data_IF_063137000131
#
_entry.id   IF_063137000131
#
_cell.length_a   1.000
_cell.length_b   1.000
_cell.length_c   1.000
_cell.angle_alpha   90.00
_cell.angle_beta   90.00
_cell.angle_gamma   90.00
#
_symmetry.space_group_name_H-M   'P 1'
#
loop_
_entity.id
_entity.type
_entity.pdbx_description
1 polymer ?
2 water ?
#
# COMPACT_ATOMS: atom_id res chain seq x y z
N UNK A 2 -37.61 -30.05 16.10
CA UNK A 2 -37.99 -28.63 15.87
C UNK A 2 -36.75 -27.75 15.70
N UNK A 3 -36.55 -26.80 16.61
CA UNK A 3 -35.41 -25.90 16.50
C UNK A 3 -34.65 -25.65 17.80
N UNK A 4 -33.71 -24.72 17.71
CA UNK A 4 -32.89 -24.32 18.84
C UNK A 4 -33.37 -22.94 19.27
N UNK A 5 -33.02 -22.54 20.50
CA UNK A 5 -33.42 -21.24 20.99
C UNK A 5 -32.30 -20.68 21.85
N UNK A 6 -32.41 -19.41 22.23
CA UNK A 6 -31.42 -18.74 23.05
C UNK A 6 -32.11 -17.66 23.88
N UNK A 7 -31.48 -17.29 24.98
CA UNK A 7 -32.01 -16.26 25.85
C UNK A 7 -32.45 -15.04 25.03
N UNK A 8 -33.66 -14.56 25.28
CA UNK A 8 -34.23 -13.40 24.59
C UNK A 8 -33.28 -12.20 24.48
N UNK A 9 -32.53 -11.94 25.54
CA UNK A 9 -31.63 -10.80 25.56
C UNK A 9 -30.25 -11.04 24.93
N UNK A 10 -29.91 -12.30 24.66
CA UNK A 10 -28.60 -12.64 24.09
C UNK A 10 -28.23 -11.91 22.80
N UNK A 11 -26.92 -11.73 22.61
CA UNK A 11 -26.38 -11.06 21.43
C UNK A 11 -25.37 -11.93 20.66
N UNK A 12 -25.64 -12.16 19.38
CA UNK A 12 -24.75 -12.94 18.53
C UNK A 12 -23.74 -12.02 17.86
N UNK A 13 -22.53 -12.52 17.68
CA UNK A 13 -21.47 -11.77 17.03
C UNK A 13 -20.70 -12.69 16.08
N UNK A 14 -20.21 -12.13 14.97
CA UNK A 14 -19.43 -12.89 14.01
C UNK A 14 -18.26 -12.07 13.53
N UNK A 15 -17.06 -12.54 13.81
CA UNK A 15 -15.86 -11.84 13.40
C UNK A 15 -15.15 -12.68 12.36
N UNK A 16 -14.92 -12.09 11.19
CA UNK A 16 -14.25 -12.78 10.10
C UNK A 16 -12.77 -12.41 10.18
N UNK A 17 -11.91 -13.43 10.15
CA UNK A 17 -10.48 -13.18 10.21
C UNK A 17 -9.94 -12.96 8.80
N UNK A 18 -10.70 -13.40 7.79
CA UNK A 18 -10.31 -13.26 6.39
C UNK A 18 -10.93 -12.07 5.62
N UNK A 19 -12.00 -11.50 6.14
CA UNK A 19 -12.66 -10.40 5.45
C UNK A 19 -11.79 -9.21 5.04
N UNK A 20 -11.02 -8.68 5.98
CA UNK A 20 -10.21 -7.53 5.68
C UNK A 20 -9.18 -7.83 4.61
N UNK A 21 -8.71 -9.07 4.57
CA UNK A 21 -7.72 -9.45 3.58
C UNK A 21 -8.42 -9.61 2.24
N UNK A 22 -9.62 -10.16 2.26
CA UNK A 22 -10.35 -10.31 1.01
C UNK A 22 -10.65 -8.94 0.42
N UNK A 23 -11.10 -8.00 1.25
CA UNK A 23 -11.39 -6.66 0.77
C UNK A 23 -10.15 -6.04 0.13
N UNK A 24 -9.02 -6.12 0.82
CA UNK A 24 -7.78 -5.56 0.30
C UNK A 24 -7.41 -6.20 -1.04
N UNK A 25 -7.60 -7.50 -1.16
CA UNK A 25 -7.27 -8.17 -2.41
C UNK A 25 -8.27 -7.84 -3.51
N UNK A 26 -9.49 -7.48 -3.15
CA UNK A 26 -10.45 -7.10 -4.18
C UNK A 26 -10.02 -5.71 -4.70
N UNK A 27 -9.52 -4.87 -3.79
CA UNK A 27 -9.09 -3.53 -4.15
C UNK A 27 -7.83 -3.62 -5.02
N UNK A 28 -6.98 -4.59 -4.74
CA UNK A 28 -5.76 -4.77 -5.52
C UNK A 28 -6.13 -5.22 -6.93
N UNK A 29 -7.13 -6.11 -7.01
CA UNK A 29 -7.61 -6.60 -8.29
C UNK A 29 -8.21 -5.43 -9.10
N UNK A 30 -8.93 -4.54 -8.41
CA UNK A 30 -9.54 -3.36 -9.02
C UNK A 30 -8.44 -2.45 -9.54
N UNK A 31 -7.36 -2.37 -8.76
CA UNK A 31 -6.21 -1.54 -9.11
C UNK A 31 -5.44 -2.08 -10.32
N UNK A 32 -5.25 -3.39 -10.38
CA UNK A 32 -4.51 -3.98 -11.50
C UNK A 32 -5.31 -3.92 -12.81
N UNK A 33 -6.64 -3.93 -12.70
CA UNK A 33 -7.52 -3.87 -13.87
C UNK A 33 -7.94 -2.46 -14.26
N UNK A 34 -7.67 -1.50 -13.38
CA UNK A 34 -8.08 -0.13 -13.57
C UNK A 34 -9.61 -0.06 -13.72
N UNK A 35 -10.29 -0.59 -12.70
CA UNK A 35 -11.74 -0.52 -12.65
C UNK A 35 -12.04 -0.04 -11.22
N UNK A 36 -12.96 0.93 -11.08
CA UNK A 36 -13.34 1.52 -9.80
C UNK A 36 -12.23 2.29 -9.07
N UNK A 37 -11.19 2.69 -9.80
CA UNK A 37 -10.11 3.49 -9.20
C UNK A 37 -10.49 4.96 -9.37
N UNK A 38 -9.76 5.86 -8.73
CA UNK A 38 -10.13 7.26 -8.77
C UNK A 38 -8.96 8.22 -8.73
N UNK A 39 -7.75 7.70 -8.67
CA UNK A 39 -6.60 8.54 -8.66
C UNK A 39 -5.47 7.90 -9.46
N UNK A 40 -4.64 8.76 -10.04
CA UNK A 40 -3.51 8.35 -10.83
C UNK A 40 -2.28 8.95 -10.17
N UNK A 41 -1.25 8.15 -9.98
CA UNK A 41 -0.02 8.63 -9.39
C UNK A 41 0.96 8.55 -10.55
N UNK A 42 1.64 9.66 -10.83
CA UNK A 42 2.62 9.71 -11.92
C UNK A 42 4.03 9.63 -11.35
N UNK A 43 4.76 8.60 -11.74
CA UNK A 43 6.13 8.41 -11.28
C UNK A 43 7.00 8.19 -12.52
N UNK A 44 7.88 9.15 -12.80
CA UNK A 44 8.77 9.11 -13.97
C UNK A 44 7.99 8.81 -15.25
N UNK A 45 6.88 9.51 -15.49
CA UNK A 45 6.09 9.28 -16.70
C UNK A 45 5.18 8.06 -16.71
N UNK A 46 5.35 7.16 -15.75
CA UNK A 46 4.51 5.97 -15.69
C UNK A 46 3.31 6.21 -14.77
N UNK A 47 2.15 5.68 -15.15
CA UNK A 47 0.94 5.88 -14.36
C UNK A 47 0.56 4.69 -13.54
N UNK A 48 0.26 4.96 -12.28
CA UNK A 48 -0.17 3.93 -11.36
C UNK A 48 -1.56 4.33 -10.91
N UNK A 49 -2.55 3.51 -11.22
CA UNK A 49 -3.92 3.80 -10.80
C UNK A 49 -4.09 3.29 -9.37
N UNK A 50 -4.97 3.94 -8.61
CA UNK A 50 -5.21 3.56 -7.22
C UNK A 50 -6.50 4.18 -6.70
N UNK A 51 -6.76 3.98 -5.41
CA UNK A 51 -7.92 4.52 -4.71
C UNK A 51 -7.37 5.58 -3.78
N UNK A 52 -7.78 6.82 -3.94
CA UNK A 52 -7.22 7.84 -3.07
C UNK A 52 -7.43 7.53 -1.59
N UNK A 53 -8.52 6.83 -1.28
CA UNK A 53 -8.82 6.48 0.10
C UNK A 53 -7.73 5.58 0.66
N UNK A 54 -7.40 4.55 -0.09
CA UNK A 54 -6.34 3.65 0.31
C UNK A 54 -5.00 4.36 0.42
N UNK A 55 -4.64 5.16 -0.58
CA UNK A 55 -3.35 5.84 -0.55
C UNK A 55 -3.26 6.79 0.64
N UNK A 56 -4.35 7.50 0.95
CA UNK A 56 -4.35 8.45 2.07
C UNK A 56 -4.18 7.69 3.39
N UNK A 57 -4.84 6.54 3.49
CA UNK A 57 -4.76 5.73 4.69
C UNK A 57 -3.34 5.20 4.95
N UNK A 58 -2.64 4.81 3.88
CA UNK A 58 -1.31 4.22 4.00
C UNK A 58 -0.12 5.17 3.99
N UNK A 59 -0.31 6.41 3.58
CA UNK A 59 0.82 7.31 3.47
C UNK A 59 0.44 8.70 3.84
N UNK A 60 1.20 9.28 4.76
CA UNK A 60 0.96 10.63 5.23
C UNK A 60 1.16 11.61 4.11
N UNK A 61 2.15 11.33 3.27
CA UNK A 61 2.44 12.20 2.13
C UNK A 61 1.23 12.23 1.19
N UNK A 62 0.66 11.07 0.90
CA UNK A 62 -0.49 11.00 0.01
C UNK A 62 -1.68 11.66 0.64
N UNK A 63 -1.83 11.47 1.95
CA UNK A 63 -2.93 12.05 2.70
C UNK A 63 -2.99 13.57 2.56
N UNK A 64 -1.86 14.25 2.72
CA UNK A 64 -1.89 15.70 2.60
C UNK A 64 -2.06 16.17 1.16
N UNK A 65 -1.63 15.36 0.21
CA UNK A 65 -1.77 15.73 -1.20
C UNK A 65 -3.17 15.45 -1.71
N UNK A 66 -3.90 14.61 -0.99
CA UNK A 66 -5.21 14.18 -1.44
C UNK A 66 -6.44 14.78 -0.78
N UNK A 67 -6.48 14.75 0.54
CA UNK A 67 -7.68 15.20 1.24
C UNK A 67 -8.55 16.32 0.68
N UNK A 68 -8.05 17.54 0.59
CA UNK A 68 -8.95 18.57 0.08
C UNK A 68 -9.13 18.65 -1.43
N UNK A 69 -8.59 17.69 -2.18
CA UNK A 69 -8.71 17.72 -3.63
C UNK A 69 -10.16 17.51 -4.08
N UNK A 70 -10.53 18.15 -5.18
CA UNK A 70 -11.90 18.03 -5.68
C UNK A 70 -12.02 17.33 -7.03
N UNK A 71 -10.90 17.13 -7.71
CA UNK A 71 -10.93 16.46 -9.00
C UNK A 71 -11.43 15.01 -9.00
N UNK A 72 -12.48 14.73 -9.75
CA UNK A 72 -12.95 13.36 -9.84
C UNK A 72 -11.79 12.56 -10.43
N UNK A 73 -11.05 13.18 -11.35
CA UNK A 73 -9.90 12.56 -12.01
C UNK A 73 -8.59 13.18 -11.54
N UNK A 74 -8.31 12.96 -10.26
CA UNK A 74 -7.12 13.48 -9.61
C UNK A 74 -5.83 12.80 -10.05
N UNK A 75 -4.79 13.60 -10.24
CA UNK A 75 -3.48 13.09 -10.61
C UNK A 75 -2.47 13.65 -9.63
N UNK A 76 -1.70 12.77 -9.01
CA UNK A 76 -0.67 13.21 -8.09
C UNK A 76 0.66 12.82 -8.71
N UNK A 77 1.48 13.84 -8.94
CA UNK A 77 2.78 13.66 -9.54
C UNK A 77 3.84 13.63 -8.45
N UNK A 78 4.63 12.57 -8.40
CA UNK A 78 5.68 12.46 -7.40
C UNK A 78 7.01 12.96 -7.98
N UNK A 79 7.76 13.75 -7.21
CA UNK A 79 9.05 14.30 -7.63
C UNK A 79 10.10 13.21 -7.89
N UNK A 80 11.24 13.61 -8.46
CA UNK A 80 12.33 12.69 -8.80
C UNK A 80 12.81 11.80 -7.67
N UNK A 81 12.68 12.26 -6.42
CA UNK A 81 13.11 11.42 -5.32
C UNK A 81 12.43 10.05 -5.43
N UNK A 82 11.23 10.03 -6.02
CA UNK A 82 10.46 8.79 -6.19
C UNK A 82 10.65 8.20 -7.58
N UNK A 83 11.04 6.93 -7.61
CA UNK A 83 11.31 6.25 -8.87
C UNK A 83 10.43 5.03 -9.07
N UNK A 84 10.17 4.68 -10.33
CA UNK A 84 9.37 3.50 -10.62
C UNK A 84 9.93 2.28 -9.89
N UNK A 85 11.26 2.18 -9.80
CA UNK A 85 11.87 1.02 -9.13
C UNK A 85 11.57 0.97 -7.63
N UNK A 86 11.55 2.13 -6.99
CA UNK A 86 11.23 2.17 -5.58
C UNK A 86 9.73 2.06 -5.30
N UNK A 87 8.92 2.88 -6.00
CA UNK A 87 7.47 2.93 -5.82
C UNK A 87 6.66 1.66 -6.14
N UNK A 88 7.01 1.01 -7.24
CA UNK A 88 6.31 -0.19 -7.64
C UNK A 88 6.03 -1.21 -6.52
N UNK A 89 7.08 -1.79 -5.90
CA UNK A 89 6.87 -2.77 -4.82
C UNK A 89 6.23 -2.15 -3.60
N UNK A 90 6.35 -0.84 -3.50
CA UNK A 90 5.77 -0.12 -2.39
C UNK A 90 4.23 -0.04 -2.52
N UNK A 91 3.72 0.31 -3.71
CA UNK A 91 2.27 0.39 -3.85
C UNK A 91 1.74 -1.02 -3.79
N UNK A 92 2.56 -1.96 -4.23
CA UNK A 92 2.15 -3.36 -4.17
C UNK A 92 1.98 -3.83 -2.73
N UNK A 93 2.81 -3.29 -1.84
CA UNK A 93 2.72 -3.65 -0.45
C UNK A 93 1.41 -3.11 0.11
N UNK A 94 1.16 -1.83 -0.13
CA UNK A 94 -0.05 -1.17 0.32
C UNK A 94 -1.29 -1.98 -0.02
N UNK A 95 -1.30 -2.59 -1.20
CA UNK A 95 -2.43 -3.38 -1.67
C UNK A 95 -2.38 -4.90 -1.44
N UNK A 96 -1.30 -5.40 -0.85
CA UNK A 96 -1.21 -6.84 -0.61
C UNK A 96 -0.67 -7.20 0.77
N UNK A 97 -0.09 -6.22 1.47
CA UNK A 97 0.47 -6.46 2.79
C UNK A 97 1.84 -7.11 2.74
N UNK A 98 2.29 -7.48 1.53
CA UNK A 98 3.60 -8.12 1.31
C UNK A 98 4.59 -7.23 0.54
N UNK A 99 5.75 -7.00 1.14
CA UNK A 99 6.81 -6.19 0.55
C UNK A 99 8.04 -7.03 0.21
N UNK A 100 8.33 -7.18 -1.09
CA UNK A 100 9.49 -7.95 -1.54
C UNK A 100 10.67 -7.04 -1.91
N UNK A 101 11.88 -7.50 -1.60
CA UNK A 101 13.09 -6.71 -1.87
C UNK A 101 14.30 -7.59 -2.12
N UNK A 102 15.21 -7.06 -2.92
CA UNK A 102 16.44 -7.76 -3.26
C UNK A 102 17.52 -6.71 -3.41
N UNK A 103 18.71 -7.16 -3.78
CA UNK A 103 19.88 -6.29 -3.93
C UNK A 103 19.65 -5.02 -4.75
N UNK A 104 19.02 -5.15 -5.91
CA UNK A 104 18.80 -4.00 -6.78
C UNK A 104 17.74 -2.95 -6.46
N UNK A 105 16.83 -3.21 -5.52
CA UNK A 105 15.81 -2.20 -5.22
C UNK A 105 15.70 -1.77 -3.77
N UNK A 106 16.36 -2.49 -2.86
CA UNK A 106 16.27 -2.18 -1.44
C UNK A 106 16.45 -0.72 -1.13
N UNK A 107 17.45 -0.09 -1.72
CA UNK A 107 17.68 1.31 -1.42
C UNK A 107 16.61 2.26 -1.90
N UNK A 108 16.16 2.07 -3.13
CA UNK A 108 15.14 2.95 -3.65
C UNK A 108 13.80 2.66 -3.00
N UNK A 109 13.46 1.38 -2.85
CA UNK A 109 12.20 1.06 -2.21
C UNK A 109 12.17 1.65 -0.81
N UNK A 110 13.27 1.57 -0.08
CA UNK A 110 13.25 2.12 1.27
C UNK A 110 13.39 3.63 1.35
N UNK A 111 13.90 4.26 0.30
CA UNK A 111 13.98 5.71 0.34
C UNK A 111 12.56 6.25 0.16
N UNK A 112 11.78 5.58 -0.69
CA UNK A 112 10.41 5.98 -0.97
C UNK A 112 9.53 5.79 0.25
N UNK A 113 9.73 4.68 0.94
CA UNK A 113 8.96 4.40 2.14
C UNK A 113 9.08 5.57 3.11
N UNK A 114 10.30 6.07 3.27
CA UNK A 114 10.60 7.19 4.17
C UNK A 114 10.02 8.48 3.60
N UNK A 115 10.33 8.74 2.34
CA UNK A 115 9.85 9.93 1.67
C UNK A 115 8.31 10.07 1.68
N UNK A 116 7.59 8.96 1.52
CA UNK A 116 6.12 9.00 1.51
C UNK A 116 5.50 8.64 2.85
N UNK A 117 6.33 8.15 3.77
CA UNK A 117 5.86 7.78 5.10
C UNK A 117 4.81 6.70 4.99
N UNK A 118 5.20 5.55 4.48
CA UNK A 118 4.26 4.46 4.33
C UNK A 118 4.20 3.63 5.58
N UNK A 119 3.42 4.14 6.51
CA UNK A 119 3.19 3.56 7.81
C UNK A 119 3.74 2.17 8.16
N UNK A 120 2.95 1.13 7.95
CA UNK A 120 3.34 -0.24 8.33
C UNK A 120 4.64 -0.80 7.76
N UNK A 121 5.59 0.05 7.39
CA UNK A 121 6.83 -0.44 6.79
C UNK A 121 8.14 0.18 7.28
N UNK A 122 8.07 1.28 8.01
CA UNK A 122 9.30 1.91 8.49
C UNK A 122 10.30 0.93 9.13
N UNK A 123 9.85 0.18 10.14
CA UNK A 123 10.71 -0.78 10.83
C UNK A 123 11.40 -1.76 9.88
N UNK A 124 10.60 -2.52 9.13
CA UNK A 124 11.13 -3.49 8.18
C UNK A 124 12.29 -2.94 7.38
N UNK A 125 12.12 -1.75 6.81
CA UNK A 125 13.18 -1.17 6.02
C UNK A 125 14.41 -0.93 6.85
N UNK A 126 14.21 -0.50 8.09
CA UNK A 126 15.32 -0.25 8.96
C UNK A 126 16.13 -1.53 9.14
N UNK A 127 15.43 -2.65 9.29
CA UNK A 127 16.10 -3.93 9.46
C UNK A 127 16.82 -4.33 8.17
N UNK A 128 16.11 -4.30 7.04
CA UNK A 128 16.71 -4.69 5.76
C UNK A 128 17.91 -3.84 5.37
N UNK A 129 17.92 -2.58 5.79
CA UNK A 129 19.03 -1.72 5.46
C UNK A 129 20.29 -2.02 6.29
N UNK A 130 20.17 -2.95 7.24
CA UNK A 130 21.32 -3.31 8.06
C UNK A 130 22.23 -4.28 7.32
N UNK A 131 21.78 -4.77 6.17
CA UNK A 131 22.56 -5.73 5.40
C UNK A 131 23.21 -5.19 4.14
N UNK A 132 24.21 -5.92 3.67
CA UNK A 132 24.89 -5.60 2.43
C UNK A 132 24.80 -6.89 1.63
N UNK A 133 24.46 -6.78 0.36
CA UNK A 133 24.36 -7.96 -0.47
C UNK A 133 25.75 -8.11 -1.05
N UNK A 134 26.53 -8.99 -0.42
CA UNK A 134 27.92 -9.21 -0.82
C UNK A 134 28.23 -10.67 -1.11
N UNK A 135 27.57 -11.55 -0.37
CA UNK A 135 27.74 -13.00 -0.49
C UNK A 135 28.86 -13.49 0.43
N UNK A 136 28.43 -13.95 1.61
CA UNK A 136 29.31 -14.46 2.65
C UNK A 136 30.37 -15.45 2.16
N UNK A 137 31.62 -14.99 2.07
CA UNK A 137 32.75 -15.82 1.64
C UNK A 137 34.00 -15.40 2.43
N UNK A 138 33.97 -15.65 3.74
CA UNK A 138 35.07 -15.31 4.66
C UNK A 138 36.47 -15.68 4.16
#
# INVERSE_FOLDING_TARGET
GPHMSVSESAVFAYESSVHSTNVLLSLNDQRKKDVLCDVTVLVEGQRFRAHRSVLAACSSYFHSRIVGQTDAELTVTLPEEVTVKGFEPLIQFAYTAKLILSKDNVDEVCRCVEFLSVHNIEESCFQFLKFKFLDSTS
#
